data_IF_899464457058
#
_entry.id   IF_899464457058
#
_cell.length_a   1.000
_cell.length_b   1.000
_cell.length_c   1.000
_cell.angle_alpha   90.00
_cell.angle_beta   90.00
_cell.angle_gamma   90.00
#
_symmetry.space_group_name_H-M   'P 1'
#
loop_
_entity.id
_entity.type
_entity.pdbx_description
1 polymer ?
#
# COMPACT_ATOMS: atom_id res chain seq x y z
N UNK A 1 22.66 1.23 -2.27
CA UNK A 1 22.00 1.72 -1.08
C UNK A 1 20.92 1.20 -1.06
N UNK A 2 19.35 0.82 -1.88
CA UNK A 2 18.37 -0.32 -1.86
C UNK A 2 18.63 -1.30 -1.55
N UNK A 3 19.64 -2.28 -2.29
CA UNK A 3 20.39 -3.44 -2.19
C UNK A 3 20.81 -3.65 -0.46
N UNK A 4 21.85 -2.65 -0.17
CA UNK A 4 22.48 -3.09 0.80
C UNK A 4 20.96 -3.13 2.23
N UNK A 5 20.15 -2.41 2.29
CA UNK A 5 19.04 -1.92 3.13
C UNK A 5 18.20 -3.41 3.08
N UNK A 6 18.03 -4.03 2.04
CA UNK A 6 17.66 -5.73 1.36
C UNK A 6 18.00 -6.67 2.28
N UNK A 7 19.53 -6.48 2.01
CA UNK A 7 20.71 -7.12 2.04
C UNK A 7 20.58 -7.77 4.00
N UNK A 8 20.21 -5.79 4.77
CA UNK A 8 20.56 -5.87 6.02
C UNK A 8 19.20 -6.71 6.35
N UNK A 9 18.56 -6.48 6.48
CA UNK A 9 17.00 -6.87 6.13
C UNK A 9 17.24 -8.14 7.02
N UNK A 10 17.53 -9.26 5.59
CA UNK A 10 17.63 -10.19 5.16
C UNK A 10 19.23 -10.70 6.09
N UNK A 11 19.55 -10.18 6.67
CA UNK A 11 20.45 -10.45 7.37
C UNK A 11 20.21 -10.66 9.28
N UNK A 12 19.01 -9.80 9.30
CA UNK A 12 18.11 -9.90 10.28
C UNK A 12 17.03 -10.28 10.74
N UNK A 13 16.79 -11.17 9.75
CA UNK A 13 15.25 -11.66 9.63
C UNK A 13 15.32 -12.93 10.19
N UNK A 14 14.27 -13.79 10.98
CA UNK A 14 14.72 -14.83 11.25
C UNK A 14 14.14 -16.02 9.88
N UNK A 15 14.93 -16.48 9.99
CA UNK A 15 14.85 -17.88 8.95
C UNK A 15 13.92 -19.35 9.51
N UNK A 16 13.02 -19.32 8.84
CA UNK A 16 12.39 -20.66 9.57
C UNK A 16 11.98 -21.49 8.38
N UNK A 17 12.91 -22.87 8.38
CA UNK A 17 12.90 -23.68 7.73
C UNK A 17 11.85 -24.85 7.71
N UNK A 18 11.23 -24.69 5.90
CA UNK A 18 10.15 -25.41 5.80
C UNK A 18 10.67 -27.04 6.11
N UNK A 19 9.69 -27.96 7.04
CA UNK A 19 10.19 -29.19 7.25
C UNK A 19 8.70 -29.84 6.69
N UNK A 20 8.78 -30.78 6.71
CA UNK A 20 7.70 -32.44 5.82
C UNK A 20 6.50 -31.70 6.16
N UNK A 21 6.04 -31.90 7.81
CA UNK A 21 4.70 -31.36 8.62
C UNK A 21 4.55 -30.05 7.99
N UNK A 22 4.79 -29.11 7.16
CA UNK A 22 4.46 -27.53 7.03
C UNK A 22 4.03 -27.53 5.63
N UNK A 23 5.11 -28.52 4.93
CA UNK A 23 4.69 -28.78 3.55
C UNK A 23 3.60 -29.55 2.75
N UNK A 24 3.57 -30.60 4.16
CA UNK A 24 2.26 -31.34 3.68
C UNK A 24 0.82 -30.52 3.98
N UNK A 25 0.91 -29.42 5.30
CA UNK A 25 0.16 -28.47 5.67
C UNK A 25 -0.56 -27.48 4.33
N UNK A 26 0.77 -27.04 3.78
CA UNK A 26 0.38 -26.37 2.57
C UNK A 26 0.13 -26.94 1.41
N UNK A 27 0.41 -28.05 1.45
CA UNK A 27 -0.05 -29.21 0.05
C UNK A 27 -1.84 -29.23 0.07
N UNK A 28 -2.37 -29.64 1.24
CA UNK A 28 -3.42 -29.67 1.88
C UNK A 28 -4.57 -28.61 2.08
N UNK A 29 -3.85 -27.28 1.94
CA UNK A 29 -4.42 -26.68 1.73
C UNK A 29 -4.62 -25.69 0.46
N UNK A 30 -3.68 -25.76 -0.44
CA UNK A 30 -3.50 -25.91 -1.88
C UNK A 30 -4.67 -26.21 -2.29
N UNK A 31 -4.57 -27.90 -2.08
CA UNK A 31 -5.44 -28.91 -3.02
C UNK A 31 -6.79 -28.96 -2.97
N UNK A 32 -7.32 -28.16 -1.47
CA UNK A 32 -8.91 -27.70 -0.96
C UNK A 32 -8.77 -26.18 -1.72
N UNK A 33 -8.12 -25.79 -2.17
CA UNK A 33 -8.42 -24.37 -2.54
C UNK A 33 -8.54 -23.20 -1.25
N UNK A 34 -8.02 -23.53 -0.74
CA UNK A 34 -8.04 -22.61 0.69
C UNK A 34 -7.37 -21.11 0.44
N UNK A 35 -7.92 -20.24 0.78
CA UNK A 35 -6.80 -18.86 0.68
C UNK A 35 -5.35 -19.20 1.62
N UNK A 36 -4.17 -18.44 1.58
CA UNK A 36 -4.20 -18.00 0.23
C UNK A 36 -3.47 -18.95 -0.61
N UNK A 37 -3.15 -18.28 -2.43
CA UNK A 37 -2.98 -19.31 -3.28
C UNK A 37 -3.48 -19.46 -4.13
N UNK A 38 -4.70 -19.26 -4.61
CA UNK A 38 -5.40 -19.39 -5.20
C UNK A 38 -5.17 -19.33 -7.08
N UNK A 39 -4.23 -18.85 -7.52
CA UNK A 39 -3.94 -18.79 -8.54
C UNK A 39 -2.67 -19.64 -9.05
N UNK A 40 -2.56 -20.65 -8.62
CA UNK A 40 -1.28 -21.75 -8.45
C UNK A 40 0.14 -21.43 -7.71
N UNK A 41 0.00 -20.53 -6.12
CA UNK A 41 0.88 -20.09 -5.41
C UNK A 41 1.30 -21.15 -4.74
N UNK A 42 1.64 -22.12 -4.76
CA UNK A 42 2.27 -22.98 -3.32
C UNK A 42 3.15 -22.57 -2.10
N UNK A 43 3.80 -21.72 -2.68
CA UNK A 43 4.35 -21.11 -1.35
C UNK A 43 3.87 -19.63 -0.83
N UNK A 44 2.78 -19.33 -1.76
CA UNK A 44 1.82 -18.61 -0.59
C UNK A 44 1.09 -19.19 0.92
N UNK A 45 0.58 -20.25 0.24
CA UNK A 45 0.23 -21.47 1.02
C UNK A 45 1.39 -22.05 2.03
N UNK A 46 2.09 -22.45 1.77
CA UNK A 46 3.22 -22.68 2.51
C UNK A 46 4.07 -21.32 3.57
N UNK A 47 3.82 -19.96 3.46
CA UNK A 47 4.32 -18.83 3.83
C UNK A 47 3.08 -18.91 5.20
N UNK A 48 1.55 -18.51 4.65
CA UNK A 48 0.89 -18.95 5.25
C UNK A 48 0.90 -19.98 6.31
N UNK A 49 0.89 -21.54 6.33
CA UNK A 49 0.88 -22.06 7.59
C UNK A 49 2.62 -21.94 7.94
N UNK A 50 3.59 -21.51 7.82
CA UNK A 50 4.58 -20.76 8.06
C UNK A 50 4.27 -20.03 9.86
N UNK A 51 3.82 -19.24 9.19
CA UNK A 51 3.47 -17.78 9.91
C UNK A 51 1.96 -18.54 10.97
N UNK A 52 1.23 -19.78 10.68
CA UNK A 52 0.69 -19.88 11.70
C UNK A 52 1.08 -21.45 12.84
N UNK A 53 2.32 -21.74 12.33
CA UNK A 53 2.86 -22.66 12.97
C UNK A 53 4.06 -22.07 14.36
N UNK A 54 4.69 -20.68 13.50
CA UNK A 54 5.79 -20.42 14.15
C UNK A 54 5.70 -18.97 14.89
N UNK A 55 4.06 -18.35 14.61
CA UNK A 55 3.92 -17.28 15.95
C UNK A 55 3.31 -17.52 16.48
N UNK A 56 3.99 -17.13 18.04
CA UNK A 56 3.22 -17.32 19.69
C UNK A 56 1.80 -17.31 19.67
N UNK A 57 1.28 -17.66 20.34
CA UNK A 57 -0.18 -17.78 20.60
C UNK A 57 -0.37 -16.01 21.64
N UNK A 58 -1.82 -15.66 21.20
CA UNK A 58 -1.89 -14.27 22.32
C UNK A 58 -1.19 -13.54 21.94
N UNK A 59 -0.35 -13.06 20.48
CA UNK A 59 0.44 -12.38 20.06
C UNK A 59 -0.09 -12.12 18.57
N UNK A 60 -0.53 -10.67 18.75
CA UNK A 60 -0.98 -9.87 17.26
C UNK A 60 0.17 -9.95 16.67
N UNK A 61 -0.77 -10.36 14.88
CA UNK A 61 0.49 -10.12 14.10
C UNK A 61 0.01 -8.54 12.88
N UNK A 62 1.30 -7.84 12.81
CA UNK A 62 1.74 -6.96 11.80
C UNK A 62 1.13 -7.72 10.62
N UNK A 63 0.78 -7.78 9.38
CA UNK A 63 0.77 -8.20 8.65
C UNK A 63 0.41 -6.81 7.24
N UNK A 64 1.75 -6.69 6.13
CA UNK A 64 2.27 -5.87 5.68
C UNK A 64 2.11 -6.32 4.24
N UNK A 65 1.27 -6.64 2.75
CA UNK A 65 1.19 -7.10 1.95
C UNK A 65 0.48 -6.35 0.78
N UNK A 66 0.37 -6.17 -0.49
CA UNK A 66 0.41 -5.67 -1.59
C UNK A 66 -0.74 -6.90 -2.35
N UNK A 67 -0.71 -7.45 -2.04
CA UNK A 67 -0.98 -9.25 -2.79
C UNK A 67 -2.60 -9.22 -2.48
N UNK A 68 -3.15 -9.14 -3.37
CA UNK A 68 -4.46 -9.20 -3.39
C UNK A 68 -5.35 -10.93 -3.08
N UNK A 69 -4.45 -11.95 -2.83
CA UNK A 69 -4.90 -13.12 -2.57
C UNK A 69 -4.93 -13.04 -0.70
N UNK A 70 -4.33 -11.63 0.27
CA UNK A 70 -4.59 -11.35 0.94
C UNK A 70 -5.62 -10.71 1.39
N UNK A 71 -6.56 -9.92 0.17
CA UNK A 71 -7.54 -9.14 0.19
C UNK A 71 -9.05 -9.84 0.60
N UNK A 72 -9.96 -9.09 1.25
CA UNK A 72 -11.31 -9.48 1.27
C UNK A 72 -11.97 -9.20 -0.15
N UNK A 73 -12.59 -10.26 -0.90
CA UNK A 73 -13.49 -10.14 -2.15
C UNK A 73 -14.50 -9.42 -2.42
N UNK A 74 -14.63 -8.78 -0.90
CA UNK A 74 -15.89 -7.83 -0.87
C UNK A 74 -15.71 -6.57 -0.65
N UNK A 75 -14.15 -6.07 -0.05
CA UNK A 75 -13.65 -5.11 0.52
C UNK A 75 -12.10 -5.17 0.13
N UNK A 76 -11.67 -4.51 -1.00
CA UNK A 76 -10.24 -4.60 -1.02
C UNK A 76 -9.28 -3.68 0.17
N UNK A 77 -10.51 -2.43 0.72
CA UNK A 77 -9.39 -2.17 2.19
C UNK A 77 -9.09 -3.09 3.50
N UNK A 78 -9.94 -4.66 3.14
CA UNK A 78 -9.67 -4.88 4.18
C UNK A 78 -9.02 -6.18 4.25
N UNK A 79 -8.38 -6.92 5.15
CA UNK A 79 -8.10 -8.41 5.28
C UNK A 79 -8.86 -10.01 4.84
N UNK A 80 -8.11 -10.62 4.21
CA UNK A 80 -9.47 -11.87 4.15
C UNK A 80 -10.30 -12.23 5.37
N UNK A 81 -11.16 -11.96 5.31
CA UNK A 81 -12.09 -12.88 6.47
C UNK A 81 -11.61 -14.15 6.56
N UNK A 82 -11.71 -15.53 5.44
CA UNK A 82 -11.24 -16.45 5.89
C UNK A 82 -9.61 -16.99 6.94
N UNK A 83 -8.88 -15.76 6.24
CA UNK A 83 -7.41 -15.93 7.28
C UNK A 83 -7.38 -15.30 8.51
N UNK A 84 -8.56 -14.54 8.37
CA UNK A 84 -8.57 -13.33 9.68
C UNK A 84 -9.10 -14.43 10.81
N UNK A 85 -10.27 -14.97 10.45
CA UNK A 85 -11.34 -15.88 11.24
C UNK A 85 -10.01 -17.50 11.81
N UNK A 86 -8.88 -18.01 10.80
CA UNK A 86 -8.40 -19.31 11.28
C UNK A 86 -7.24 -18.51 11.75
N UNK A 87 -6.53 -16.87 11.97
CA UNK A 87 -5.63 -17.02 12.99
C UNK A 87 -6.13 -16.49 14.07
N UNK A 88 -7.19 -15.73 14.54
CA UNK A 88 -8.04 -15.63 15.52
C UNK A 88 -8.31 -17.38 16.42
N UNK A 89 -8.85 -18.58 15.47
CA UNK A 89 -9.03 -19.43 15.85
C UNK A 89 -7.83 -20.45 16.84
N UNK A 90 -6.30 -19.90 15.91
CA UNK A 90 -5.78 -20.78 16.28
C UNK A 90 -4.27 -20.00 17.32
N UNK A 91 -4.51 -18.70 17.02
CA UNK A 91 -3.72 -17.75 17.92
C UNK A 91 -4.28 -17.32 18.75
N UNK A 92 -5.61 -16.66 18.78
CA UNK A 92 -6.19 -16.71 20.19
C UNK A 92 -5.55 -14.59 19.73
N UNK A 93 -5.46 -14.36 18.73
CA UNK A 93 -4.96 -12.81 18.77
C UNK A 93 -5.50 -12.46 17.33
N UNK A 94 -5.05 -11.39 16.94
CA UNK A 94 -5.49 -10.34 16.12
C UNK A 94 -4.54 -10.37 14.13
N UNK A 95 -4.72 -10.35 13.58
CA UNK A 95 -4.54 -9.64 12.37
C UNK A 95 -4.56 -7.84 12.22
N UNK A 96 -3.39 -6.93 12.36
CA UNK A 96 -3.44 -6.18 11.81
C UNK A 96 -3.02 -5.96 10.53
N UNK A 97 -3.78 -5.30 9.99
CA UNK A 97 -3.25 -5.38 7.97
C UNK A 97 -3.37 -4.43 7.69
N UNK A 98 -2.72 -4.13 6.82
CA UNK A 98 -1.49 -2.64 5.98
C UNK A 98 -1.92 -3.04 4.76
N UNK A 99 -1.76 -2.39 3.85
CA UNK A 99 -1.40 -2.78 2.08
C UNK A 99 -0.27 -2.24 2.14
N UNK A 100 0.33 -1.14 2.37
CA UNK A 100 1.97 -0.63 2.35
C UNK A 100 2.72 -0.56 3.43
N UNK A 101 3.61 -0.95 3.56
CA UNK A 101 4.76 -0.21 4.82
C UNK A 101 4.43 1.26 4.98
N UNK A 102 4.13 2.29 3.83
CA UNK A 102 3.89 3.97 4.34
C UNK A 102 2.57 3.86 4.94
N UNK A 103 1.27 2.94 4.67
CA UNK A 103 0.45 2.83 6.06
C UNK A 103 0.48 2.43 7.27
N UNK A 104 1.64 1.18 7.54
CA UNK A 104 2.19 0.99 8.42
C UNK A 104 2.71 2.09 9.03
N UNK A 105 3.67 3.10 8.58
CA UNK A 105 4.31 4.17 9.10
C UNK A 105 3.83 5.28 10.02
N UNK A 106 2.70 5.35 8.84
CA UNK A 106 2.00 6.48 9.10
C UNK A 106 0.31 6.32 10.47
N UNK A 107 0.40 4.94 10.37
CA UNK A 107 -0.30 4.01 11.86
C UNK A 107 0.36 4.31 12.89
N UNK A 108 1.39 4.41 12.54
CA UNK A 108 2.48 3.89 14.03
C UNK A 108 3.17 4.36 14.87
N UNK A 109 3.63 5.46 13.53
CA UNK A 109 4.38 6.79 13.67
C UNK A 109 3.78 7.80 13.14
N UNK A 110 2.94 8.30 13.41
CA UNK A 110 2.68 9.89 12.39
C UNK A 110 3.34 11.56 12.59
N UNK A 111 4.57 11.08 13.45
CA UNK A 111 5.49 12.30 13.27
C UNK A 111 6.41 11.86 12.38
N UNK A 112 7.15 10.54 11.60
CA UNK A 112 7.46 10.25 10.92
C UNK A 112 7.60 11.16 9.58
N UNK A 113 7.66 11.64 9.03
CA UNK A 113 7.83 11.88 7.22
C UNK A 113 8.22 10.70 6.46
N UNK A 114 7.61 10.34 5.82
CA UNK A 114 8.46 9.53 5.01
C UNK A 114 9.33 9.97 4.11
N UNK A 115 10.04 9.65 3.08
CA UNK A 115 10.94 10.67 2.09
C UNK A 115 9.93 10.48 1.10
N UNK A 116 8.94 9.49 0.29
CA UNK A 116 8.21 9.84 -0.23
C UNK A 116 6.99 10.95 -0.14
N UNK A 117 6.49 11.58 0.90
CA UNK A 117 5.98 12.19 1.23
C UNK A 117 6.24 13.35 1.62
N UNK A 118 7.84 13.68 1.85
CA UNK A 118 8.52 14.93 1.39
C UNK A 118 8.70 14.86 -0.05
N UNK A 119 9.08 14.20 -0.83
CA UNK A 119 9.62 14.10 -2.21
C UNK A 119 8.01 14.55 -2.90
N UNK A 120 7.01 14.33 -2.17
CA UNK A 120 5.28 14.63 -2.41
C UNK A 120 5.07 16.14 -2.51
N UNK A 121 5.43 16.62 -1.12
CA UNK A 121 5.58 17.85 -0.67
C UNK A 121 6.36 18.72 -2.08
N UNK A 122 7.78 18.51 -1.98
CA UNK A 122 8.31 19.29 -2.98
C UNK A 122 7.42 19.39 -4.68
N UNK A 123 7.08 18.28 -4.89
CA UNK A 123 6.25 18.39 -6.35
C UNK A 123 5.12 19.59 -5.91
N UNK A 124 4.51 19.76 -5.10
CA UNK A 124 3.58 20.17 -5.05
C UNK A 124 3.91 21.21 -5.01
N UNK A 125 4.65 22.06 -4.03
CA UNK A 125 5.39 23.43 -4.27
C UNK A 125 5.91 23.44 -5.42
N UNK A 126 6.50 22.77 -6.33
CA UNK A 126 6.55 23.14 -7.45
C UNK A 126 6.15 23.07 -8.71
N UNK A 127 4.81 22.37 -8.41
CA UNK A 127 3.41 22.72 -9.15
C UNK A 127 3.01 24.01 -9.12
N UNK A 128 2.65 24.42 -7.51
CA UNK A 128 2.41 25.77 -6.81
C UNK A 128 3.31 26.96 -7.33
N UNK A 129 4.47 26.73 -7.69
CA UNK A 129 5.20 27.82 -8.17
C UNK A 129 5.45 27.94 -9.99
N UNK A 130 4.87 27.06 -10.36
CA UNK A 130 5.20 26.82 -12.00
C UNK A 130 4.66 27.87 -12.64
N UNK A 131 5.94 28.29 -13.69
CA UNK A 131 5.60 29.51 -14.19
C UNK A 131 5.41 29.33 -15.92
N UNK A 132 5.45 28.55 -16.36
CA UNK A 132 5.52 27.52 -17.78
C UNK A 132 4.56 26.15 -17.42
N UNK A 133 3.68 26.13 -18.49
CA UNK A 133 2.99 24.85 -19.11
C UNK A 133 4.04 23.80 -18.83
N UNK A 134 5.07 23.62 -19.59
CA UNK A 134 5.85 22.27 -19.24
C UNK A 134 6.35 21.83 -17.83
N UNK A 135 6.55 23.05 -16.51
CA UNK A 135 6.83 22.84 -15.53
C UNK A 135 5.63 22.52 -14.63
N UNK A 136 4.41 22.72 -14.83
CA UNK A 136 3.20 22.48 -14.68
C UNK A 136 2.99 21.00 -14.79
N UNK A 137 3.42 20.72 -16.01
CA UNK A 137 2.86 19.19 -16.93
C UNK A 137 3.77 17.98 -15.80
N UNK A 138 4.47 18.69 -16.17
CA UNK A 138 5.97 17.67 -15.03
C UNK A 138 5.93 17.11 -13.99
N UNK A 139 5.44 18.68 -13.37
CA UNK A 139 5.32 18.17 -11.82
C UNK A 139 4.18 17.43 -11.31
N UNK A 140 3.10 17.61 -12.48
CA UNK A 140 1.83 16.64 -12.41
C UNK A 140 1.62 15.72 -12.82
N UNK A 141 2.70 15.45 -13.78
CA UNK A 141 3.23 13.79 -13.67
C UNK A 141 4.11 13.24 -12.94
N UNK A 142 5.04 13.77 -12.38
CA UNK A 142 5.82 13.26 -11.17
C UNK A 142 4.47 12.93 -10.05
N UNK A 143 3.56 13.80 -9.17
CA UNK A 143 2.47 13.37 -8.11
C UNK A 143 2.09 12.04 -9.35
N UNK A 144 1.53 12.10 -10.05
CA UNK A 144 0.37 10.99 -11.11
C UNK A 144 1.48 9.70 -10.44
N UNK A 145 2.21 9.81 -9.93
CA UNK A 145 3.28 8.21 -9.86
C UNK A 145 2.97 7.95 -8.31
N UNK A 146 2.49 8.92 -7.69
CA UNK A 146 2.45 8.53 -6.14
C UNK A 146 0.95 8.15 -5.67
N UNK A 147 0.77 7.15 -4.92
CA UNK A 147 -0.39 6.05 -4.65
C UNK A 147 -1.08 6.54 -3.43
N UNK A 148 -0.51 7.52 -2.68
CA UNK A 148 -0.54 7.57 -1.09
C UNK A 148 -0.80 8.93 -0.31
N UNK A 149 -1.65 10.13 -1.24
CA UNK A 149 -2.08 11.07 -0.91
C UNK A 149 -2.51 11.53 0.65
N UNK A 150 -2.02 11.79 1.41
CA UNK A 150 -2.82 12.68 2.48
C UNK A 150 -3.63 13.60 1.72
N UNK A 151 -5.03 14.01 2.80
CA UNK A 151 -6.45 14.84 2.29
C UNK A 151 -5.29 16.51 1.88
N UNK A 152 -4.56 17.48 2.99
CA UNK A 152 -4.30 18.20 2.70
C UNK A 152 -3.34 18.12 1.63
N UNK A 153 -2.55 17.19 1.31
CA UNK A 153 -1.48 17.37 -0.19
C UNK A 153 -2.62 16.79 -1.41
N UNK A 154 -3.97 16.07 -1.43
CA UNK A 154 -4.75 16.03 -2.44
C UNK A 154 -5.38 17.55 -2.92
N UNK A 155 -5.99 18.39 -1.35
CA UNK A 155 -6.28 19.82 -1.78
C UNK A 155 -5.79 20.51 -2.15
N UNK A 156 -4.43 20.45 -1.86
CA UNK A 156 -3.31 21.35 -2.05
C UNK A 156 -2.85 21.41 -3.56
N UNK A 157 -3.42 20.42 -4.59
CA UNK A 157 -2.79 19.84 -5.88
C UNK A 157 -3.99 20.48 -6.80
N UNK A 158 -5.30 19.91 -6.34
CA UNK A 158 -6.54 20.80 -6.47
C UNK A 158 -6.64 22.17 -6.67
N UNK A 159 -6.15 22.68 -5.44
CA UNK A 159 -6.30 24.58 -5.30
C UNK A 159 -5.33 24.63 -6.38
N UNK A 160 -4.54 24.26 -7.07
CA UNK A 160 -3.41 25.10 -7.63
C UNK A 160 -4.38 24.72 -9.03
N UNK A 161 -5.72 24.04 -9.53
CA UNK A 161 -6.05 24.17 -10.77
C UNK A 161 -6.82 24.96 -11.00
N UNK A 162 -6.99 25.71 -9.68
CA UNK A 162 -7.62 26.88 -9.71
C UNK A 162 -6.55 28.82 -9.59
N UNK A 163 -5.77 28.41 -8.92
CA UNK A 163 -4.57 29.37 -8.54
C UNK A 163 -3.50 29.18 -8.66
N UNK A 164 -3.24 28.56 -10.26
CA UNK A 164 -1.89 28.98 -10.60
C UNK A 164 -2.47 28.52 -12.04
N UNK A 165 -2.20 29.75 -13.19
CA UNK A 165 -2.42 30.09 -14.42
C UNK A 165 -2.00 29.24 -15.24
N UNK A 166 -0.75 28.53 -15.18
CA UNK A 166 -0.57 27.60 -16.09
C UNK A 166 -0.99 26.01 -16.21
N UNK A 167 -1.11 26.08 -14.90
CA UNK A 167 -2.53 24.37 -14.58
C UNK A 167 -3.30 24.46 -15.11
N UNK A 168 -3.93 25.71 -14.96
CA UNK A 168 -5.56 26.19 -15.37
C UNK A 168 -5.48 26.25 -16.66
N UNK A 169 -4.75 26.52 -17.04
CA UNK A 169 -4.72 26.59 -18.97
C UNK A 169 -4.53 25.44 -19.66
N UNK A 170 -3.84 24.28 -18.76
CA UNK A 170 -3.55 22.76 -19.58
C UNK A 170 -4.47 22.23 -18.82
N UNK A 171 -5.21 22.28 -17.93
CA UNK A 171 -6.34 21.34 -17.41
C UNK A 171 -7.29 20.71 -17.95
N UNK A 172 -7.53 21.22 -19.18
CA UNK A 172 -8.49 20.42 -20.25
C UNK A 172 -7.60 19.65 -21.35
N UNK A 173 -6.25 19.49 -20.98
CA UNK A 173 -5.58 18.96 -22.33
C UNK A 173 -5.56 16.94 -21.58
N UNK A 174 -5.64 16.68 -22.55
CA UNK A 174 -5.99 15.24 -22.20
C UNK A 174 -5.18 14.48 -21.38
N UNK A 175 -3.85 14.08 -21.28
CA UNK A 175 -2.68 13.87 -20.41
C UNK A 175 -3.12 14.53 -18.70
N UNK A 176 -3.61 15.33 -19.06
CA UNK A 176 -3.75 16.42 -17.35
C UNK A 176 -4.91 16.36 -17.05
N UNK A 177 -5.73 16.30 -17.94
CA UNK A 177 -7.44 16.17 -17.79
C UNK A 177 -7.45 14.34 -16.99
N UNK A 178 -6.59 13.58 -17.52
CA UNK A 178 -6.70 11.59 -17.01
C UNK A 178 -6.28 12.13 -15.79
N UNK A 179 -4.80 12.58 -15.76
CA UNK A 179 -4.36 12.51 -14.37
C UNK A 179 -4.82 13.31 -13.11
N UNK A 180 -5.80 14.57 -13.19
CA UNK A 180 -6.71 14.73 -12.71
C UNK A 180 -8.22 14.22 -11.92
N UNK A 181 -8.85 13.80 -12.86
CA UNK A 181 -9.67 12.54 -13.03
C UNK A 181 -9.54 11.31 -12.17
N UNK A 182 -8.50 10.55 -12.13
CA UNK A 182 -7.96 9.60 -11.92
C UNK A 182 -7.83 10.02 -10.07
N UNK A 183 -7.08 10.96 -10.54
CA UNK A 183 -6.94 11.20 -8.26
C UNK A 183 -7.93 11.77 -7.83
N UNK A 184 -8.72 12.32 -8.47
CA UNK A 184 -10.64 12.79 -8.36
C UNK A 184 -10.99 11.95 -8.06
N UNK A 185 -11.16 10.41 -8.79
CA UNK A 185 -12.14 9.41 -8.34
C UNK A 185 -11.62 8.62 -7.53
N UNK A 186 -9.71 8.46 -6.95
CA UNK A 186 -9.39 7.90 -6.12
C UNK A 186 -9.58 9.00 -4.47
N UNK A 187 -9.88 9.65 -4.35
CA UNK A 187 -9.45 10.43 -3.40
C UNK A 187 -10.55 11.37 -2.89
N UNK A 188 -11.83 12.20 -3.86
CA UNK A 188 -12.88 12.34 -3.40
C UNK A 188 -13.64 12.56 -2.27
N UNK A 189 -13.83 11.46 -1.82
CA UNK A 189 -13.94 10.70 0.11
C UNK A 189 -13.31 12.02 0.57
N UNK A 190 -12.15 12.50 0.42
CA UNK A 190 -11.02 12.51 1.51
C UNK A 190 -10.70 14.21 1.15
N UNK A 191 -11.49 14.99 0.00
CA UNK A 191 -10.98 16.03 -0.11
C UNK A 191 -12.37 17.02 0.26
N UNK A 192 -11.96 18.26 0.73
CA UNK A 192 -12.38 19.21 1.38
C UNK A 192 -13.48 19.92 -0.11
N UNK A 193 -14.70 20.52 0.59
CA UNK A 193 -15.29 21.16 -0.38
C UNK A 193 -15.02 22.45 -0.49
N UNK A 194 -14.70 22.32 -2.19
CA UNK A 194 -14.30 24.02 -2.85
C UNK A 194 -15.58 24.44 -2.76
#
# INVERSE_FOLDING_TARGET
KADEIIKELFEKAEIIEANESLINSAKVRFDLGNPPGKNNSYGDALNWETLLQDTSIDKDLIFISDDKDYFSEIDNAKFNKYLEREWENRKNSKIIFFKSISEFFKSKYPNIKLASDLQKDVYIEHLQNSNTFRDSRYNLHKLSKFNDFTSDQINSIFFQTFSNTQLYWISEDEDINEILYDLYDKYNSVMDEF
#
